data_IF_264919823603
#
_entry.id   IF_264919823603
#
_cell.length_a   1.000
_cell.length_b   1.000
_cell.length_c   1.000
_cell.angle_alpha   90.00
_cell.angle_beta   90.00
_cell.angle_gamma   90.00
#
_symmetry.space_group_name_H-M   'P 1'
#
loop_
_entity.id
_entity.type
_entity.pdbx_description
1 polymer ?
#
# COMPACT_ATOMS: atom_id res chain seq x y z
N UNK A 1 56.62 28.58 48.79
CA UNK A 1 57.31 27.46 48.13
C UNK A 1 56.51 26.04 48.45
N UNK A 2 55.13 26.24 48.28
CA UNK A 2 54.55 25.60 46.78
C UNK A 2 54.27 23.96 47.16
N UNK A 3 52.46 23.39 46.92
CA UNK A 3 52.42 22.22 46.59
C UNK A 3 50.78 22.02 47.44
N UNK A 4 49.90 22.60 46.99
CA UNK A 4 48.57 22.57 46.98
C UNK A 4 47.85 21.63 46.20
N UNK A 5 47.54 20.85 46.65
CA UNK A 5 45.97 20.19 46.24
C UNK A 5 45.46 19.81 44.45
N UNK A 6 45.44 18.76 44.75
CA UNK A 6 43.92 18.04 43.88
C UNK A 6 43.41 18.43 41.92
N UNK A 7 43.81 17.15 41.44
CA UNK A 7 42.65 16.45 40.96
C UNK A 7 42.10 17.35 39.16
N UNK A 8 42.27 17.12 38.62
CA UNK A 8 41.75 17.00 36.48
C UNK A 8 41.90 16.43 35.79
N UNK A 9 41.85 15.21 35.65
CA UNK A 9 41.43 14.86 33.72
C UNK A 9 40.75 15.09 33.29
N UNK A 10 41.22 16.43 32.87
CA UNK A 10 40.42 16.97 31.54
C UNK A 10 40.54 16.23 30.25
N UNK A 11 39.19 15.78 29.86
CA UNK A 11 38.82 14.53 28.74
C UNK A 11 38.69 16.17 28.52
N UNK A 12 39.31 16.53 26.54
CA UNK A 12 39.32 17.33 25.94
C UNK A 12 37.38 17.18 25.27
N UNK A 13 37.03 17.99 24.61
CA UNK A 13 35.61 18.15 24.09
C UNK A 13 35.85 17.17 22.83
N UNK A 14 35.10 15.90 22.40
CA UNK A 14 34.61 15.40 21.63
C UNK A 14 34.44 16.28 20.58
N UNK A 15 34.81 16.49 19.14
CA UNK A 15 34.53 16.93 17.94
C UNK A 15 32.85 16.49 17.95
N UNK A 16 31.79 17.34 17.93
CA UNK A 16 30.28 16.79 17.52
C UNK A 16 30.59 16.44 16.21
N UNK A 17 30.30 15.23 15.57
CA UNK A 17 30.01 14.82 14.55
C UNK A 17 28.83 15.91 13.78
N UNK A 18 29.14 16.68 13.10
CA UNK A 18 27.86 17.48 12.82
C UNK A 18 26.99 16.23 11.58
N UNK A 19 25.89 16.01 11.94
CA UNK A 19 24.89 15.15 11.06
C UNK A 19 24.64 15.72 10.20
N UNK A 20 25.00 15.51 9.17
CA UNK A 20 24.70 16.05 7.61
C UNK A 20 23.90 15.16 7.03
N UNK A 21 22.64 16.07 7.37
CA UNK A 21 21.38 15.07 6.66
C UNK A 21 21.42 15.42 4.97
N UNK A 22 21.90 14.21 4.50
CA UNK A 22 22.23 14.02 3.05
C UNK A 22 20.66 14.46 2.29
N UNK A 23 20.44 15.35 2.14
CA UNK A 23 18.81 15.21 1.35
C UNK A 23 18.95 14.65 0.22
N UNK A 24 18.31 13.56 -0.01
CA UNK A 24 18.25 12.33 -1.16
C UNK A 24 17.21 13.14 -1.99
N UNK A 25 17.57 13.62 -2.96
CA UNK A 25 17.02 14.59 -4.32
C UNK A 25 15.38 13.35 -4.55
N UNK A 26 14.53 13.57 -4.14
CA UNK A 26 13.48 12.80 -4.75
C UNK A 26 12.72 11.79 -4.13
N UNK A 27 13.07 11.67 -2.32
CA UNK A 27 12.32 11.30 -1.51
C UNK A 27 11.31 11.88 -1.33
N UNK A 28 10.37 11.55 -1.26
CA UNK A 28 8.72 11.75 -0.75
C UNK A 28 9.00 12.11 0.75
N UNK A 29 8.98 13.53 1.15
CA UNK A 29 8.83 14.31 2.19
C UNK A 29 7.12 13.97 2.89
N UNK A 30 7.15 12.86 3.65
CA UNK A 30 5.84 13.37 4.30
C UNK A 30 5.33 14.43 4.73
N UNK A 31 4.23 14.58 4.09
CA UNK A 31 3.29 15.21 4.25
C UNK A 31 2.81 15.56 5.87
N UNK A 32 1.90 16.13 6.71
CA UNK A 32 1.32 16.27 6.87
C UNK A 32 -0.43 16.71 7.06
N UNK A 33 -0.96 15.52 7.10
CA UNK A 33 -1.93 14.97 6.87
C UNK A 33 -3.50 16.40 7.15
N UNK A 34 -4.23 16.75 6.65
CA UNK A 34 -5.02 18.09 6.21
C UNK A 34 -6.40 17.56 7.00
N UNK A 35 -7.55 18.64 6.90
CA UNK A 35 -8.55 18.66 6.77
C UNK A 35 -9.21 17.29 5.67
N UNK A 36 -8.58 18.09 4.57
CA UNK A 36 -9.52 17.17 2.97
C UNK A 36 -8.79 16.13 2.97
N UNK A 37 -7.16 15.54 3.54
CA UNK A 37 -7.23 14.44 3.62
C UNK A 37 -8.39 13.28 4.38
N UNK A 38 -8.88 13.86 6.09
CA UNK A 38 -9.42 13.51 6.86
C UNK A 38 -11.04 13.44 5.66
N UNK A 39 -11.56 14.12 5.12
CA UNK A 39 -12.36 14.40 3.96
C UNK A 39 -12.75 13.17 2.94
N UNK A 40 -11.09 13.17 2.83
CA UNK A 40 -11.25 12.00 1.51
C UNK A 40 -11.12 10.98 1.90
N UNK A 41 -10.08 10.49 2.94
CA UNK A 41 -10.47 9.16 3.60
C UNK A 41 -12.39 8.84 4.10
N UNK A 42 -12.86 9.69 4.62
CA UNK A 42 -14.57 9.68 4.50
C UNK A 42 -14.84 8.94 3.84
N UNK A 43 -14.65 9.88 2.10
CA UNK A 43 -15.25 9.14 0.88
C UNK A 43 -14.54 8.11 0.85
N UNK A 44 -13.53 7.21 0.75
CA UNK A 44 -13.05 6.30 0.49
C UNK A 44 -13.75 5.00 1.77
N UNK A 45 -13.80 5.21 2.75
CA UNK A 45 -13.96 4.38 3.66
C UNK A 45 -15.57 3.39 3.05
N UNK A 46 -16.43 4.61 2.74
CA UNK A 46 -17.78 4.58 2.76
C UNK A 46 -17.73 3.79 1.08
N UNK A 47 -17.13 4.29 0.26
CA UNK A 47 -16.81 3.47 -1.20
C UNK A 47 -16.30 2.49 -1.17
N UNK A 48 -15.45 2.14 -0.35
CA UNK A 48 -14.73 0.50 -0.02
C UNK A 48 -15.49 -0.21 0.54
N UNK A 49 -16.39 0.50 1.38
CA UNK A 49 -17.24 -0.54 2.10
C UNK A 49 -18.58 -0.89 0.84
N UNK A 50 -18.96 0.23 0.39
CA UNK A 50 -19.95 -0.14 -1.09
C UNK A 50 -19.45 -0.95 -1.92
N UNK A 51 -18.08 -1.04 -2.47
CA UNK A 51 -17.58 -2.02 -3.61
C UNK A 51 -17.76 -3.63 -3.01
N UNK A 52 -16.94 -3.56 -1.72
CA UNK A 52 -17.03 -5.01 -0.67
C UNK A 52 -18.48 -5.48 -0.53
N UNK A 53 -19.18 -4.94 -0.60
CA UNK A 53 -20.94 -5.89 0.22
C UNK A 53 -21.20 -5.68 -1.20
N UNK A 54 -21.29 -5.03 -2.47
CA UNK A 54 -21.60 -5.58 -3.47
C UNK A 54 -21.09 -6.67 -4.47
N UNK A 55 -19.61 -6.88 -4.40
CA UNK A 55 -18.94 -8.00 -4.39
C UNK A 55 -19.38 -9.06 -3.78
N UNK A 56 -19.33 -9.18 -2.81
CA UNK A 56 -19.77 -9.80 -1.63
C UNK A 56 -21.26 -10.68 -1.84
N UNK A 57 -22.66 -9.90 -2.21
CA UNK A 57 -23.49 -9.88 -2.51
C UNK A 57 -23.72 -10.82 -3.88
N UNK A 58 -22.83 -10.58 -4.89
CA UNK A 58 -22.59 -11.10 -6.16
C UNK A 58 -21.40 -12.45 -6.15
N UNK A 59 -21.28 -13.09 -4.77
CA UNK A 59 -20.49 -13.60 -4.59
C UNK A 59 -19.22 -13.98 -5.49
N UNK A 60 -18.87 -13.04 -5.24
CA UNK A 60 -17.04 -12.78 -6.44
C UNK A 60 -15.96 -13.30 -5.05
N UNK A 61 -14.95 -13.90 -5.83
CA UNK A 61 -13.79 -14.42 -5.11
C UNK A 61 -12.82 -12.90 -5.04
N UNK A 62 -11.99 -12.91 -3.73
CA UNK A 62 -10.80 -12.57 -3.56
C UNK A 62 -9.95 -12.82 -3.35
N UNK A 63 -9.53 -14.21 -3.58
CA UNK A 63 -8.11 -14.66 -3.66
C UNK A 63 -8.16 -15.25 -4.74
N UNK A 64 -7.16 -15.87 -5.52
CA UNK A 64 -6.03 -16.54 -6.61
C UNK A 64 -6.50 -18.19 -6.28
N UNK A 65 -7.68 -18.59 -7.20
CA UNK A 65 -7.63 -19.88 -7.19
C UNK A 65 -6.42 -20.72 -7.28
N UNK A 66 -6.15 -21.64 -7.07
CA UNK A 66 -4.95 -22.41 -7.23
C UNK A 66 -3.25 -21.49 -7.38
N UNK A 67 -3.43 -20.71 -6.15
CA UNK A 67 -2.45 -19.65 -5.95
C UNK A 67 -0.89 -19.76 -6.36
N UNK A 68 -0.94 -21.29 -6.33
CA UNK A 68 0.91 -21.76 -6.00
C UNK A 68 0.98 -22.97 -6.76
N UNK A 69 0.12 -22.79 -7.85
CA UNK A 69 0.12 -23.25 -9.52
C UNK A 69 0.28 -22.39 -10.77
N UNK A 70 1.08 -23.32 -11.97
CA UNK A 70 1.10 -21.86 -12.81
C UNK A 70 0.00 -22.11 -13.52
N UNK A 71 -0.21 -21.06 -14.52
CA UNK A 71 -2.12 -21.07 -15.42
C UNK A 71 -2.30 -22.40 -15.84
N UNK A 72 -1.02 -22.81 -16.20
CA UNK A 72 -0.99 -24.20 -17.44
C UNK A 72 -1.63 -25.11 -16.63
N UNK A 73 -1.20 -25.24 -15.43
CA UNK A 73 -1.98 -26.47 -14.79
C UNK A 73 -2.99 -25.99 -13.83
N UNK A 74 -4.06 -25.18 -13.75
CA UNK A 74 -5.21 -24.80 -13.71
C UNK A 74 -6.21 -25.82 -13.38
N UNK A 75 -7.38 -26.03 -13.23
CA UNK A 75 -8.64 -26.71 -13.64
C UNK A 75 -9.65 -25.73 -14.09
N UNK A 76 -10.50 -26.20 -15.39
CA UNK A 76 -11.37 -25.20 -15.59
C UNK A 76 -11.59 -24.24 -14.50
N UNK A 77 -12.72 -25.01 -13.48
CA UNK A 77 -13.10 -24.40 -12.50
C UNK A 77 -12.31 -22.89 -12.01
N UNK A 78 -11.12 -23.30 -11.65
CA UNK A 78 -9.95 -22.23 -11.23
C UNK A 78 -10.13 -21.32 -12.01
N UNK A 79 -9.54 -21.76 -13.54
CA UNK A 79 -9.46 -20.29 -14.12
C UNK A 79 -11.16 -19.48 -14.37
N UNK A 80 -12.43 -20.08 -14.33
CA UNK A 80 -13.47 -19.59 -14.05
C UNK A 80 -13.12 -18.42 -13.16
N UNK A 81 -12.97 -19.34 -11.83
CA UNK A 81 -12.81 -18.92 -10.67
C UNK A 81 -11.98 -17.19 -10.73
N UNK A 82 -10.56 -17.64 -11.40
CA UNK A 82 -10.25 -16.31 -11.30
C UNK A 82 -10.26 -15.13 -12.43
N UNK A 83 -11.05 -15.86 -13.55
CA UNK A 83 -11.83 -14.71 -14.23
C UNK A 83 -13.01 -14.09 -13.81
N UNK A 84 -13.55 -14.30 -12.59
CA UNK A 84 -14.51 -13.93 -11.76
C UNK A 84 -13.80 -13.21 -10.92
N UNK A 85 -12.42 -13.25 -10.51
CA UNK A 85 -10.90 -12.20 -9.50
C UNK A 85 -10.80 -11.17 -10.48
N UNK A 86 -10.97 -11.23 -11.41
CA UNK A 86 -10.64 -10.00 -11.98
C UNK A 86 -11.61 -9.17 -12.06
N UNK A 87 -13.30 -9.29 -12.42
CA UNK A 87 -13.59 -8.95 -12.13
C UNK A 87 -14.35 -8.08 -10.33
N UNK A 88 -13.57 -8.69 -10.16
CA UNK A 88 -13.54 -8.30 -8.42
C UNK A 88 -12.91 -7.20 -8.43
N UNK A 89 -11.56 -6.76 -9.19
CA UNK A 89 -10.53 -6.35 -9.30
C UNK A 89 -11.24 -4.72 -10.16
N UNK A 90 -11.35 -5.53 -10.87
CA UNK A 90 -12.25 -4.31 -12.15
C UNK A 90 -13.40 -2.97 -11.43
N UNK A 91 -13.70 -4.05 -10.35
CA UNK A 91 -14.50 -2.61 -9.22
C UNK A 91 -13.77 -1.77 -8.45
N UNK A 92 -12.83 -2.56 -8.22
CA UNK A 92 -12.05 -1.66 -6.99
C UNK A 92 -11.47 -0.71 -7.98
N UNK A 93 -10.92 -0.77 -9.77
CA UNK A 93 -10.24 0.07 -10.09
C UNK A 93 -11.36 1.18 -10.63
N UNK A 94 -12.88 0.52 -10.82
CA UNK A 94 -13.72 2.09 -11.51
C UNK A 94 -14.30 2.53 -10.58
N UNK A 95 -14.68 1.78 -9.13
CA UNK A 95 -15.18 2.50 -8.27
C UNK A 95 -14.29 3.59 -7.24
N UNK A 96 -13.23 3.35 -7.71
CA UNK A 96 -11.98 4.14 -6.66
C UNK A 96 -11.00 5.29 -7.99
N UNK A 97 -11.64 5.33 -9.00
CA UNK A 97 -11.50 6.11 -10.29
C UNK A 97 -11.40 7.97 -9.56
N UNK A 98 -12.26 8.46 -9.16
CA UNK A 98 -11.98 9.48 -8.83
C UNK A 98 -11.62 10.27 -7.63
N UNK A 99 -11.62 9.22 -6.56
CA UNK A 99 -10.60 9.04 -5.49
C UNK A 99 -9.21 8.94 -5.71
N UNK A 100 -8.83 8.25 -6.43
CA UNK A 100 -7.56 8.83 -7.25
C UNK A 100 -7.11 9.48 -7.71
N UNK A 101 -8.32 10.33 -8.56
CA UNK A 101 -7.87 11.58 -9.14
C UNK A 101 -7.38 12.80 -8.14
N UNK A 102 -8.30 12.67 -7.52
CA UNK A 102 -8.26 13.54 -6.28
C UNK A 102 -7.52 13.54 -5.17
N UNK A 103 -6.96 12.46 -4.45
CA UNK A 103 -5.67 12.65 -4.02
C UNK A 103 -4.67 13.53 -3.75
N UNK A 104 -4.71 14.21 -2.99
CA UNK A 104 -3.52 14.94 -3.40
C UNK A 104 -2.07 14.67 -2.24
N UNK A 105 -2.60 13.89 -1.06
CA UNK A 105 -1.53 13.82 -0.08
C UNK A 105 -0.62 12.63 -0.82
N UNK A 106 0.81 12.70 -0.81
CA UNK A 106 1.62 11.67 -1.87
C UNK A 106 1.63 10.18 -0.55
N UNK A 107 1.46 10.00 0.83
CA UNK A 107 1.33 8.54 1.41
C UNK A 107 0.14 8.11 0.87
N UNK A 108 -1.28 8.54 1.43
CA UNK A 108 -2.46 8.05 -0.06
C UNK A 108 -2.56 7.54 -0.64
N UNK A 109 -2.05 8.83 -1.69
CA UNK A 109 -1.76 8.39 -3.00
C UNK A 109 -0.82 7.22 -3.73
N UNK A 110 0.36 7.36 -3.22
CA UNK A 110 1.13 6.08 -2.87
C UNK A 110 0.74 4.81 -2.46
N UNK A 111 -0.42 4.44 -1.31
CA UNK A 111 -1.33 3.52 -1.30
C UNK A 111 -2.18 2.88 -2.55
N UNK A 112 -3.12 4.14 -2.37
CA UNK A 112 -3.93 4.02 -3.64
C UNK A 112 -3.44 3.76 -4.47
N UNK A 113 -2.38 4.03 -5.42
CA UNK A 113 -1.40 3.63 -7.04
C UNK A 113 -1.29 2.46 -6.47
N UNK A 114 -0.55 2.07 -5.16
CA UNK A 114 -0.32 0.63 -5.26
C UNK A 114 -0.86 -0.58 -5.09
N UNK A 115 -1.59 0.21 -4.47
CA UNK A 115 -3.15 -1.11 -4.61
C UNK A 115 -3.61 -1.34 -5.94
N UNK A 116 -3.90 -0.30 -6.76
CA UNK A 116 -4.82 -0.90 -8.00
C UNK A 116 -3.72 -0.92 -9.15
N UNK A 117 -2.44 -0.53 -8.78
CA UNK A 117 -1.45 -1.31 -9.90
C UNK A 117 -1.03 -2.62 -9.46
N UNK A 118 -0.86 -3.06 -8.25
CA UNK A 118 -1.07 -4.44 -8.46
C UNK A 118 -2.21 -5.35 -8.64
N UNK A 119 -3.62 -5.04 -8.44
CA UNK A 119 -4.85 -5.50 -8.95
C UNK A 119 -4.48 -5.53 -10.49
N UNK A 120 -4.40 -4.18 -11.08
CA UNK A 120 -4.34 -4.14 -12.44
C UNK A 120 -3.06 -5.18 -13.48
N UNK A 121 -1.89 -5.39 -12.53
CA UNK A 121 -1.15 -6.65 -13.53
C UNK A 121 -1.03 -7.87 -12.79
N UNK A 122 -1.71 -7.79 -11.83
CA UNK A 122 -2.60 -9.15 -11.41
C UNK A 122 -3.39 -9.43 -12.54
N UNK A 123 -4.46 -8.54 -12.82
CA UNK A 123 -5.59 -9.13 -13.98
C UNK A 123 -4.62 -9.18 -15.08
N UNK A 124 -4.06 -8.48 -15.47
CA UNK A 124 -3.27 -8.92 -16.60
C UNK A 124 -2.77 -10.25 -17.28
N UNK A 125 -2.38 -10.78 -15.74
CA UNK A 125 -1.62 -12.52 -15.97
C UNK A 125 -2.74 -13.14 -15.52
N UNK A 126 -3.54 -12.73 -14.71
CA UNK A 126 -4.66 -13.93 -14.87
C UNK A 126 -5.28 -13.94 -16.35
N UNK A 127 -5.82 -12.77 -16.53
CA UNK A 127 -6.57 -12.36 -17.94
C UNK A 127 -5.86 -13.51 -19.10
N UNK A 128 -4.62 -12.96 -19.36
CA UNK A 128 -3.39 -14.02 -20.61
C UNK A 128 -3.20 -15.19 -20.22
N UNK A 129 -3.79 -15.89 -19.16
CA UNK A 129 -3.38 -17.23 -18.90
C UNK A 129 -1.85 -17.09 -18.78
N UNK A 130 -1.34 -16.39 -18.27
CA UNK A 130 0.63 -16.33 -18.04
C UNK A 130 1.07 -16.00 -16.63
N UNK A 131 -0.22 -16.35 -15.77
CA UNK A 131 0.24 -16.73 -14.07
C UNK A 131 1.34 -17.34 -13.64
N UNK A 132 1.89 -17.26 -12.85
CA UNK A 132 3.01 -18.13 -12.27
C UNK A 132 3.43 -17.76 -11.12
N UNK A 133 3.54 -18.75 -9.74
CA UNK A 133 3.47 -18.82 -8.82
C UNK A 133 4.01 -17.38 -8.00
N UNK A 134 5.19 -16.63 -8.68
CA UNK A 134 5.79 -15.99 -8.26
C UNK A 134 4.71 -14.55 -8.42
N UNK A 135 3.79 -14.32 -9.51
CA UNK A 135 3.24 -13.16 -9.67
C UNK A 135 1.95 -12.90 -8.18
N UNK A 136 1.94 -14.31 -7.41
CA UNK A 136 1.48 -13.86 -5.98
C UNK A 136 1.73 -12.90 -5.41
N UNK A 137 3.10 -12.29 -5.45
CA UNK A 137 3.64 -11.12 -4.99
C UNK A 137 2.99 -9.46 -5.58
N UNK A 138 1.93 -9.95 -6.52
CA UNK A 138 1.45 -8.63 -6.78
C UNK A 138 0.20 -8.44 -5.91
N UNK A 139 -0.58 -9.80 -5.79
CA UNK A 139 -1.72 -9.46 -4.91
C UNK A 139 -1.34 -9.41 -3.95
N UNK A 140 -0.04 -9.62 -2.79
CA UNK A 140 0.47 -9.37 -1.67
C UNK A 140 0.42 -8.07 -1.62
N UNK A 141 1.53 -7.14 -1.97
CA UNK A 141 1.28 -5.83 -2.62
C UNK A 141 0.77 -4.97 -2.83
N UNK A 142 -0.62 -5.37 -3.53
CA UNK A 142 -1.89 -4.73 -3.52
C UNK A 142 -2.49 -5.13 -2.25
N UNK A 143 -3.06 -5.97 -1.57
CA UNK A 143 -3.46 -6.03 -0.63
C UNK A 143 -2.63 -5.70 1.14
N UNK A 144 -1.16 -5.74 0.79
CA UNK A 144 -0.44 -5.18 1.78
C UNK A 144 -0.81 -2.83 1.41
N UNK A 145 -0.75 -2.68 0.61
CA UNK A 145 -1.23 -1.30 0.18
C UNK A 145 -2.37 -0.77 0.59
N UNK A 146 -3.77 -1.85 0.28
CA UNK A 146 -5.05 -1.81 0.75
C UNK A 146 -5.20 -1.84 2.30
N UNK A 147 -4.36 -2.28 3.07
CA UNK A 147 -4.27 -2.68 4.38
C UNK A 147 -3.78 -1.59 5.03
N UNK A 148 -2.43 -0.73 4.79
CA UNK A 148 -1.73 0.36 4.70
C UNK A 148 -3.20 1.63 4.57
N UNK A 149 -3.31 1.77 3.41
CA UNK A 149 -4.65 2.70 3.20
C UNK A 149 -5.74 2.91 4.31
N UNK A 150 -6.30 2.02 4.37
CA UNK A 150 -6.93 1.59 5.45
C UNK A 150 -6.72 2.13 6.82
N UNK A 151 -5.65 1.55 7.30
CA UNK A 151 -4.76 1.75 8.84
C UNK A 151 -4.70 3.17 8.89
N UNK A 152 -4.28 4.14 7.76
CA UNK A 152 -4.07 5.16 7.81
C UNK A 152 -5.49 6.15 7.66
N UNK A 153 -5.98 5.81 7.04
CA UNK A 153 -7.34 6.27 6.93
C UNK A 153 -8.64 6.47 8.51
N UNK A 154 -8.37 4.96 9.44
CA UNK A 154 -8.98 5.00 10.48
C UNK A 154 -8.30 5.87 11.45
N UNK A 155 -7.13 5.89 11.53
CA UNK A 155 -6.21 6.89 12.27
C UNK A 155 -6.75 8.65 12.33
N UNK A 156 -6.68 9.01 11.06
CA UNK A 156 -7.44 10.10 10.57
C UNK A 156 -8.69 10.26 11.28
N UNK A 157 -9.84 9.01 11.69
CA UNK A 157 -11.04 9.18 11.80
C UNK A 157 -11.39 8.73 12.81
N UNK A 158 -10.74 8.81 14.31
CA UNK A 158 -10.86 8.40 15.79
C UNK A 158 -12.24 8.82 15.83
#
# INVERSE_FOLDING_TARGET
MSGAFATGRSTAPTPQAAVQTVEVRGMPVAQAFTDADVAWCREYNVTSTRISDAAKADGLPTSIAGKDLPASAWTPDERASNQRLIEYFGRWDTGLADLRAQVENPTLKMLIDGMLDGSSKLSTVLGDDTYTPADFTLFRNASASSGGLVAVCERLQP
#
